data_IF_794024532633
#
_entry.id   IF_794024532633
#
_cell.length_a   1.000
_cell.length_b   1.000
_cell.length_c   1.000
_cell.angle_alpha   90.00
_cell.angle_beta   90.00
_cell.angle_gamma   90.00
#
_symmetry.space_group_name_H-M   'P 1'
#
loop_
_entity.id
_entity.type
_entity.pdbx_description
1 polymer ?
#
# COMPACT_ATOMS: atom_id res chain seq x y z
N UNK A 1 0.43 -74.77 0.26
CA UNK A 1 1.79 -73.95 0.93
C UNK A 1 1.21 -72.77 1.59
N UNK A 2 0.72 -72.72 2.85
CA UNK A 2 0.07 -71.84 3.74
C UNK A 2 0.78 -70.68 4.07
N UNK A 3 0.36 -69.56 3.56
CA UNK A 3 0.78 -68.36 3.45
C UNK A 3 0.81 -68.23 5.28
N UNK A 4 1.28 -67.87 6.10
CA UNK A 4 1.27 -67.92 7.63
C UNK A 4 0.94 -65.80 7.56
N UNK A 5 -0.24 -66.33 8.28
CA UNK A 5 -1.17 -64.93 8.89
C UNK A 5 -1.10 -63.86 10.24
N UNK A 6 0.68 -63.60 10.17
CA UNK A 6 1.19 -63.13 10.86
C UNK A 6 2.30 -61.87 10.17
N UNK A 7 1.87 -61.31 9.21
CA UNK A 7 2.30 -59.87 8.39
C UNK A 7 1.54 -58.93 8.29
N UNK A 8 -0.20 -59.05 9.13
CA UNK A 8 -0.75 -57.74 9.29
C UNK A 8 -0.22 -56.82 10.40
N UNK A 9 0.31 -56.84 12.05
CA UNK A 9 0.56 -56.23 12.20
C UNK A 9 1.70 -54.96 12.06
N UNK A 10 2.50 -55.81 11.84
CA UNK A 10 3.90 -55.03 10.98
C UNK A 10 3.85 -54.31 9.37
N UNK A 11 3.26 -54.37 8.90
CA UNK A 11 2.06 -53.77 7.83
C UNK A 11 1.84 -52.59 8.15
N UNK A 12 1.09 -52.41 9.32
CA UNK A 12 0.15 -51.27 9.84
C UNK A 12 1.12 -50.60 10.74
N UNK A 13 2.11 -50.77 11.21
CA UNK A 13 3.11 -50.40 12.41
C UNK A 13 4.09 -49.80 11.07
N UNK A 14 4.55 -50.27 9.90
CA UNK A 14 4.98 -49.48 8.59
C UNK A 14 4.34 -48.45 8.09
N UNK A 15 2.93 -48.15 7.67
CA UNK A 15 1.91 -47.13 7.67
C UNK A 15 1.94 -46.56 8.33
N UNK A 16 1.93 -46.63 9.86
CA UNK A 16 2.20 -45.52 10.69
C UNK A 16 3.36 -44.57 10.83
N UNK A 17 4.38 -45.50 10.86
CA UNK A 17 6.11 -44.76 11.07
C UNK A 17 6.36 -43.71 9.54
N UNK A 18 5.77 -44.29 8.25
CA UNK A 18 5.67 -43.68 7.69
C UNK A 18 4.61 -42.19 7.19
N UNK A 19 3.88 -42.05 8.10
CA UNK A 19 2.46 -40.93 8.37
C UNK A 19 3.23 -39.63 8.90
N UNK A 20 4.28 -39.63 9.90
CA UNK A 20 5.10 -38.50 10.63
C UNK A 20 6.41 -38.19 10.07
N UNK A 21 7.11 -38.40 9.07
CA UNK A 21 8.30 -37.93 8.31
C UNK A 21 7.52 -37.25 7.51
N UNK A 22 6.33 -36.61 6.94
CA UNK A 22 6.15 -35.55 5.89
C UNK A 22 5.76 -33.88 6.25
N UNK A 23 5.89 -33.64 7.42
CA UNK A 23 5.87 -31.99 7.94
C UNK A 23 6.89 -31.96 8.40
N UNK A 24 8.23 -31.09 7.79
CA UNK A 24 8.57 -29.95 7.84
C UNK A 24 8.10 -28.98 7.35
N UNK A 25 6.96 -28.54 8.25
CA UNK A 25 6.68 -27.04 7.73
C UNK A 25 7.47 -25.87 8.20
N UNK A 26 8.18 -25.48 6.68
CA UNK A 26 9.30 -24.54 6.71
C UNK A 26 8.48 -22.97 7.65
N UNK A 27 8.76 -23.05 8.70
CA UNK A 27 8.11 -21.69 9.30
C UNK A 27 8.83 -20.60 9.01
N UNK A 28 7.97 -20.12 7.54
CA UNK A 28 8.49 -18.57 7.15
C UNK A 28 8.18 -17.64 8.57
N UNK A 29 8.86 -17.61 9.09
CA UNK A 29 8.86 -15.99 9.85
C UNK A 29 8.32 -15.04 9.05
N UNK A 30 6.54 -14.92 9.24
CA UNK A 30 6.71 -13.56 8.51
C UNK A 30 7.28 -12.43 9.55
N UNK A 31 7.51 -11.26 8.80
CA UNK A 31 8.31 -10.26 9.87
C UNK A 31 6.48 -9.37 9.64
N UNK A 32 6.46 -9.33 10.88
CA UNK A 32 5.38 -8.71 10.94
C UNK A 32 6.16 -6.84 11.11
N UNK A 33 5.94 -6.63 9.63
CA UNK A 33 6.76 -5.24 9.19
C UNK A 33 5.44 -4.41 9.90
N UNK A 34 5.19 -3.65 11.30
CA UNK A 34 4.44 -3.05 12.08
C UNK A 34 4.70 -1.59 10.71
N UNK A 35 3.77 -1.43 9.67
CA UNK A 35 3.53 -0.39 9.28
C UNK A 35 2.90 0.50 10.01
N UNK A 36 3.85 1.69 10.61
CA UNK A 36 3.56 2.74 11.20
C UNK A 36 2.85 3.79 9.89
N UNK A 37 1.82 3.74 10.03
CA UNK A 37 0.35 4.26 9.16
C UNK A 37 0.86 5.77 9.60
N UNK A 38 1.04 6.46 8.66
CA UNK A 38 1.16 8.05 8.81
C UNK A 38 -0.40 8.71 9.41
N UNK A 39 -0.70 9.63 9.89
CA UNK A 39 -1.83 10.04 10.22
C UNK A 39 -2.00 11.55 9.34
N UNK A 40 -2.25 11.73 8.32
CA UNK A 40 -2.74 12.80 7.17
C UNK A 40 -4.21 12.45 6.67
N UNK A 41 -4.23 13.76 6.26
CA UNK A 41 -5.64 14.22 5.14
C UNK A 41 -5.39 14.63 4.21
N UNK A 42 -6.10 14.11 3.34
CA UNK A 42 -5.62 14.93 1.66
C UNK A 42 -6.64 14.92 1.41
N UNK A 43 -7.42 15.87 0.29
CA UNK A 43 -8.39 15.38 -0.67
C UNK A 43 -7.45 15.83 -1.79
N UNK A 44 -7.73 14.49 -2.58
CA UNK A 44 -7.42 14.72 -4.15
C UNK A 44 -8.05 14.88 -4.81
N UNK A 45 -8.08 16.47 -5.95
CA UNK A 45 -9.00 16.68 -6.98
C UNK A 45 -8.15 16.57 -8.81
N UNK A 46 -8.59 15.38 -9.51
CA UNK A 46 -7.90 15.56 -10.44
C UNK A 46 -8.81 15.62 -11.91
N UNK A 47 -7.97 16.28 -12.87
CA UNK A 47 -8.71 16.36 -13.85
C UNK A 47 -7.71 16.34 -15.24
N UNK A 48 -7.96 16.12 -16.29
CA UNK A 48 -6.46 15.89 -17.49
C UNK A 48 -5.71 16.97 -17.77
N UNK A 49 -5.73 17.85 -17.13
CA UNK A 49 -4.84 19.26 -17.42
C UNK A 49 -4.19 19.38 -15.83
N UNK A 50 -5.00 19.00 -14.35
CA UNK A 50 -4.44 19.49 -13.39
C UNK A 50 -4.54 18.23 -12.38
N UNK A 51 -3.84 18.56 -11.07
CA UNK A 51 -3.84 17.65 -10.02
C UNK A 51 -3.52 18.41 -9.07
N UNK A 52 -4.92 18.60 -8.44
CA UNK A 52 -4.64 19.37 -6.79
C UNK A 52 -4.65 18.46 -5.59
N UNK A 53 -4.13 18.84 -4.74
CA UNK A 53 -4.24 18.16 -3.30
C UNK A 53 -4.27 19.55 -2.45
N UNK A 54 -5.32 19.02 -1.56
CA UNK A 54 -5.60 19.68 -0.66
C UNK A 54 -5.68 19.21 0.68
N UNK A 55 -4.34 19.51 1.73
CA UNK A 55 -4.11 19.01 3.10
C UNK A 55 -4.80 19.62 4.48
N UNK A 56 -5.55 19.32 4.87
CA UNK A 56 -6.60 19.44 6.12
C UNK A 56 -5.22 18.83 7.36
N UNK A 57 -5.00 17.87 7.31
CA UNK A 57 -3.87 17.36 8.13
C UNK A 57 -2.78 16.60 7.74
N UNK A 58 -1.70 16.55 8.87
CA UNK A 58 -0.79 16.07 8.35
C UNK A 58 0.57 16.38 7.57
N UNK A 59 0.25 17.57 7.02
CA UNK A 59 0.85 18.28 5.97
C UNK A 59 1.80 19.73 6.42
N UNK A 60 3.09 20.50 6.08
CA UNK A 60 2.99 21.58 6.36
C UNK A 60 3.12 22.24 5.20
N UNK A 61 2.28 22.16 4.59
CA UNK A 61 1.52 22.46 3.53
C UNK A 61 -0.21 22.33 2.94
N UNK A 62 -1.07 23.62 2.93
CA UNK A 62 -1.78 23.27 2.23
C UNK A 62 -3.20 23.60 1.19
N UNK A 63 -1.92 23.19 0.63
CA UNK A 63 -2.20 23.31 -1.06
C UNK A 63 -0.73 22.69 -2.19
N UNK A 64 -1.36 21.63 -2.55
CA UNK A 64 -0.42 21.43 -3.86
C UNK A 64 -1.36 21.38 -5.58
N UNK A 65 -0.48 22.24 -6.07
CA UNK A 65 -1.45 22.37 -7.96
C UNK A 65 -0.45 21.76 -8.38
N UNK A 66 -0.53 21.27 -9.71
CA UNK A 66 0.80 20.48 -10.70
C UNK A 66 -0.44 20.78 -11.90
N UNK A 67 0.33 20.92 -13.00
CA UNK A 67 -0.03 21.44 -14.42
C UNK A 67 0.52 20.15 -15.39
N UNK A 68 -0.07 20.92 -16.82
CA UNK A 68 0.17 19.57 -17.74
C UNK A 68 1.84 19.15 -17.86
N UNK A 69 2.77 19.97 -17.04
CA UNK A 69 4.05 19.83 -17.45
C UNK A 69 4.32 18.46 -16.58
N UNK A 70 3.22 17.71 -16.03
CA UNK A 70 3.64 16.33 -15.61
C UNK A 70 3.55 15.27 -16.44
N UNK A 71 3.94 15.24 -17.92
CA UNK A 71 3.66 14.17 -18.45
C UNK A 71 4.60 13.04 -18.85
N UNK A 72 3.82 12.09 -18.07
CA UNK A 72 3.75 10.51 -18.10
C UNK A 72 5.10 10.37 -16.70
N UNK A 73 5.62 10.84 -16.20
CA UNK A 73 6.53 10.47 -15.12
C UNK A 73 5.63 11.35 -13.58
N UNK A 74 6.20 9.96 -12.49
CA UNK A 74 5.01 10.35 -11.73
C UNK A 74 5.73 11.65 -10.89
N UNK A 75 5.55 11.89 -9.99
CA UNK A 75 5.37 13.37 -8.94
C UNK A 75 5.39 12.56 -7.85
N UNK A 76 6.96 12.36 -7.05
CA UNK A 76 6.78 12.30 -5.60
C UNK A 76 5.78 13.47 -4.53
N UNK A 77 4.99 12.89 -3.71
CA UNK A 77 4.76 14.43 -2.71
C UNK A 77 5.13 13.40 -1.21
N UNK A 78 5.49 14.71 -0.18
CA UNK A 78 5.98 14.21 1.02
C UNK A 78 4.61 15.14 2.33
N UNK A 79 5.28 15.33 3.40
CA UNK A 79 4.40 15.58 4.27
C UNK A 79 4.80 17.33 3.89
N UNK A 80 6.22 17.84 3.37
CA UNK A 80 7.06 19.37 3.35
C UNK A 80 6.33 19.66 2.08
N UNK A 81 6.05 18.64 1.29
CA UNK A 81 5.65 19.03 -0.71
C UNK A 81 6.00 18.42 -1.63
N UNK A 82 6.09 18.73 -2.52
CA UNK A 82 6.76 18.09 -4.03
C UNK A 82 8.31 18.12 -3.60
N UNK A 83 8.28 16.21 -3.62
CA UNK A 83 9.78 15.93 -3.15
C UNK A 83 10.12 15.24 -4.79
N UNK A 84 11.93 14.73 -4.27
CA UNK A 84 12.01 13.26 -4.92
C UNK A 84 12.42 12.07 -4.83
N UNK A 85 12.64 10.94 -5.77
CA UNK A 85 13.13 10.00 -4.84
C UNK A 85 14.53 9.58 -5.58
N UNK A 86 15.71 9.24 -4.54
CA UNK A 86 15.42 9.06 -3.25
C UNK A 86 15.29 10.18 -2.41
N UNK A 87 14.35 10.61 -1.52
CA UNK A 87 14.39 11.70 -0.54
C UNK A 87 15.51 11.82 0.18
N UNK A 88 15.55 13.34 0.47
CA UNK A 88 17.03 13.90 1.22
C UNK A 88 16.41 13.31 2.71
N UNK A 89 17.31 13.12 3.36
CA UNK A 89 16.98 12.75 4.79
C UNK A 89 15.89 13.44 5.63
N UNK A 90 15.16 13.02 6.25
CA UNK A 90 14.45 13.47 7.31
C UNK A 90 14.73 14.20 8.25
N UNK A 91 14.18 15.50 8.48
CA UNK A 91 14.45 15.93 9.81
C UNK A 91 12.86 15.66 10.49
N UNK A 92 13.22 14.69 11.59
CA UNK A 92 12.07 14.08 12.22
C UNK A 92 11.14 15.03 13.06
N UNK A 93 10.14 15.34 13.04
CA UNK A 93 9.80 16.54 13.68
C UNK A 93 8.28 15.42 13.86
N UNK A 94 8.10 15.52 15.02
CA UNK A 94 6.66 14.91 15.63
C UNK A 94 5.44 15.14 15.38
N UNK A 95 5.27 16.37 15.02
CA UNK A 95 3.92 17.09 14.65
C UNK A 95 3.68 16.71 13.39
N UNK A 96 4.62 15.96 12.46
CA UNK A 96 4.52 16.30 10.97
C UNK A 96 4.61 14.58 10.37
N UNK A 97 3.61 14.07 9.83
CA UNK A 97 3.09 12.98 9.59
C UNK A 97 4.05 12.37 8.50
N UNK A 98 4.88 11.37 8.72
CA UNK A 98 6.22 10.59 7.70
C UNK A 98 5.46 10.17 6.81
N UNK A 99 4.76 10.46 5.50
CA UNK A 99 4.62 9.86 4.65
C UNK A 99 5.55 10.17 2.85
N UNK A 100 5.51 9.19 2.13
CA UNK A 100 5.93 9.21 0.66
C UNK A 100 4.97 8.68 -0.37
N UNK A 101 4.26 9.43 -1.25
CA UNK A 101 3.52 8.71 -2.06
C UNK A 101 4.10 9.14 -3.48
N UNK A 102 3.65 8.74 -4.46
CA UNK A 102 4.07 9.39 -6.22
C UNK A 102 2.71 9.70 -6.86
N UNK A 103 2.31 10.00 -7.22
CA UNK A 103 1.13 10.57 -8.32
C UNK A 103 1.46 10.73 -9.73
N UNK A 104 0.74 10.36 -10.29
CA UNK A 104 0.90 9.65 -11.80
C UNK A 104 -0.38 9.91 -12.66
N UNK A 105 -0.44 10.85 -13.78
CA UNK A 105 -1.54 10.69 -14.54
C UNK A 105 -1.71 9.59 -15.53
N UNK A 106 -2.88 9.09 -15.75
CA UNK A 106 -3.03 7.78 -16.93
C UNK A 106 -3.87 8.72 -17.85
N UNK A 107 -3.91 7.71 -19.06
CA UNK A 107 -5.59 8.44 -20.02
C UNK A 107 -6.34 8.45 -19.44
N UNK A 108 -7.02 7.75 -18.66
CA UNK A 108 -7.85 7.42 -18.53
C UNK A 108 -8.65 8.13 -16.61
N UNK A 109 -7.78 8.36 -16.00
CA UNK A 109 -7.25 8.66 -14.33
C UNK A 109 -5.93 9.21 -13.95
N UNK A 110 -6.17 8.66 -12.57
CA UNK A 110 -4.53 9.09 -11.94
C UNK A 110 -4.39 8.01 -10.89
N UNK A 111 -3.14 7.26 -11.04
CA UNK A 111 -2.49 6.68 -9.87
C UNK A 111 -1.64 6.92 -9.28
N UNK A 112 -1.86 6.92 -7.68
CA UNK A 112 -0.84 6.88 -6.83
C UNK A 112 -0.36 5.73 -6.15
N UNK A 113 1.11 5.53 -5.69
CA UNK A 113 1.55 4.66 -5.12
C UNK A 113 1.86 5.18 -3.91
N UNK A 114 1.89 4.16 -3.15
CA UNK A 114 2.31 4.04 -1.70
C UNK A 114 3.88 3.72 -1.72
N UNK A 115 4.59 4.50 -0.89
CA UNK A 115 6.13 4.32 -1.00
C UNK A 115 6.47 4.06 1.15
N UNK A 116 5.68 4.84 1.56
CA UNK A 116 6.04 5.60 2.90
C UNK A 116 5.27 6.02 3.61
N UNK A 117 4.75 5.26 5.11
CA UNK A 117 3.30 5.94 5.91
C UNK A 117 1.99 5.00 5.15
N UNK A 118 1.42 4.58 4.40
CA UNK A 118 0.38 4.15 3.42
C UNK A 118 0.60 2.74 3.54
N UNK A 119 -0.75 1.90 3.95
CA UNK A 119 -1.05 0.61 3.93
C UNK A 119 -1.70 0.31 2.45
N UNK A 120 -1.61 1.25 1.49
CA UNK A 120 -1.52 0.88 0.15
C UNK A 120 -0.58 1.03 -0.50
N UNK A 121 -0.45 -0.13 -1.48
CA UNK A 121 0.56 -0.03 -2.29
C UNK A 121 0.21 0.84 -3.83
N UNK A 122 -0.72 0.81 -3.81
CA UNK A 122 -1.34 2.01 -5.21
C UNK A 122 -3.31 2.09 -4.79
N UNK A 123 -3.10 3.10 -5.07
CA UNK A 123 -4.68 3.85 -5.61
C UNK A 123 -5.27 4.08 -7.21
N UNK A 124 -5.79 4.18 -7.65
CA UNK A 124 -5.95 4.42 -9.23
C UNK A 124 -7.77 4.78 -9.32
N UNK A 125 -7.65 5.90 -9.39
CA UNK A 125 -9.20 7.01 -9.93
C UNK A 125 -9.41 7.18 -11.30
N UNK A 126 -10.74 6.75 -12.03
CA UNK A 126 -10.61 7.52 -13.24
C UNK A 126 -11.64 8.87 -13.12
N UNK A 127 -11.58 9.50 -14.38
CA UNK A 127 -12.25 10.36 -14.63
C UNK A 127 -13.58 10.79 -14.79
N UNK A 128 -14.38 10.45 -13.83
CA UNK A 128 -16.09 10.14 -13.86
C UNK A 128 -16.59 11.88 -14.19
N UNK A 129 -17.22 11.51 -15.15
CA UNK A 129 -17.87 13.05 -15.69
C UNK A 129 -16.51 14.29 -15.54
N UNK A 130 -15.17 14.13 -15.93
CA UNK A 130 -14.02 14.59 -16.73
C UNK A 130 -13.33 15.19 -15.20
N UNK A 131 -13.59 14.37 -14.24
CA UNK A 131 -13.06 14.98 -12.89
C UNK A 131 -12.70 13.76 -12.00
N UNK A 132 -12.11 13.51 -10.83
CA UNK A 132 -12.05 12.55 -9.96
C UNK A 132 -11.80 13.43 -8.61
N UNK A 133 -12.47 13.36 -7.65
CA UNK A 133 -12.57 13.87 -5.94
C UNK A 133 -12.68 12.81 -4.87
N UNK A 134 -11.33 12.45 -4.62
CA UNK A 134 -11.07 11.74 -3.50
C UNK A 134 -10.87 12.22 -2.07
N UNK A 135 -11.39 11.85 -0.89
CA UNK A 135 -10.10 12.27 -0.12
C UNK A 135 -9.66 10.79 0.42
N UNK A 136 -8.09 11.16 0.56
CA UNK A 136 -7.39 9.78 1.10
C UNK A 136 -6.63 10.38 2.29
N UNK A 137 -6.10 8.94 3.20
CA UNK A 137 -5.78 8.86 4.15
C UNK A 137 -4.55 7.71 4.00
N UNK A 138 -3.47 7.75 5.08
CA UNK A 138 -2.75 6.50 5.10
C UNK A 138 -2.99 5.15 5.09
N UNK A 139 -4.57 4.83 5.16
CA UNK A 139 -5.32 3.64 4.96
C UNK A 139 -5.93 3.63 3.84
N UNK A 140 -5.92 4.79 3.06
CA UNK A 140 -6.61 4.50 1.67
C UNK A 140 -8.17 5.35 1.53
N UNK A 141 -8.80 5.12 0.19
CA UNK A 141 -9.98 5.82 0.38
C UNK A 141 -10.90 6.11 1.44
N UNK A 142 -11.14 7.71 2.43
CA UNK A 142 -11.86 7.79 3.02
C UNK A 142 -13.54 8.36 2.69
N UNK A 143 -14.64 7.85 3.17
CA UNK A 143 -15.87 8.29 2.85
C UNK A 143 -15.96 9.60 3.46
N UNK A 144 -16.66 10.62 2.64
CA UNK A 144 -17.00 11.91 2.88
C UNK A 144 -18.19 11.61 3.17
N UNK A 145 -18.40 12.24 4.87
CA UNK A 145 -19.21 12.41 5.50
C UNK A 145 -20.11 13.39 5.16
N UNK A 146 -21.24 12.88 4.23
CA UNK A 146 -22.24 13.57 4.00
C UNK A 146 -22.83 14.37 5.01
N UNK A 147 -22.65 15.61 5.46
CA UNK A 147 -23.35 16.61 6.77
C UNK A 147 -24.83 16.70 5.95
#
# INVERSE_FOLDING_TARGET
MKYPRNSQPLLNIALFAFLILGTTSILVAQEDVHVKVAKFSILLEATPDEIKLTCSDGCAWKQLSFGTSVKGEPQAVDQFGMTTIPRNELKEDPLISNFLFTIKRTKEGVTLEGKEGTIWPSLTFDYVGGQCVRPIDGWGVTETKKD
#
